data_IF_128795768853
#
_entry.id   IF_128795768853
#
_cell.length_a   1.000
_cell.length_b   1.000
_cell.length_c   1.000
_cell.angle_alpha   90.00
_cell.angle_beta   90.00
_cell.angle_gamma   90.00
#
_symmetry.space_group_name_H-M   'P 1'
#
loop_
_entity.id
_entity.type
_entity.pdbx_description
1 polymer ?
#
# COMPACT_ATOMS: atom_id res chain seq x y z
N UNK A 1 28.38 -29.48 1.37
CA UNK A 1 29.38 -30.58 1.67
C UNK A 1 28.84 -31.75 1.64
N UNK A 2 27.93 -32.32 2.49
CA UNK A 2 27.11 -33.31 2.93
C UNK A 2 26.58 -33.64 1.54
N UNK A 3 25.83 -33.37 0.13
CA UNK A 3 26.03 -33.86 -1.01
C UNK A 3 27.10 -34.97 -1.41
N UNK A 4 27.90 -33.97 -1.25
CA UNK A 4 29.24 -35.37 -1.94
C UNK A 4 29.98 -36.26 -0.83
N UNK A 5 29.75 -36.03 0.60
CA UNK A 5 30.08 -37.07 1.18
C UNK A 5 28.59 -38.35 1.45
N UNK A 6 27.44 -38.09 1.17
CA UNK A 6 26.28 -39.26 0.48
C UNK A 6 26.87 -39.54 -0.45
N UNK A 7 27.57 -39.24 -1.47
CA UNK A 7 27.50 -39.88 -3.20
C UNK A 7 28.97 -40.43 -3.04
N UNK A 8 29.89 -40.07 -2.01
CA UNK A 8 31.04 -40.78 -1.55
C UNK A 8 30.85 -42.27 -0.97
N UNK A 9 29.76 -42.23 0.00
CA UNK A 9 29.27 -43.33 0.73
C UNK A 9 28.27 -44.43 -0.33
N UNK A 10 27.84 -43.54 -1.36
CA UNK A 10 27.32 -44.71 -2.40
C UNK A 10 27.92 -45.19 -3.41
N UNK A 11 28.98 -44.63 -3.63
CA UNK A 11 29.73 -45.02 -4.98
C UNK A 11 31.09 -45.35 -4.73
N UNK A 12 31.67 -45.28 -3.02
CA UNK A 12 32.83 -45.27 -2.23
C UNK A 12 33.57 -45.46 -2.94
N UNK A 13 34.08 -43.79 -3.01
CA UNK A 13 35.38 -42.90 -3.26
C UNK A 13 35.80 -42.22 -2.08
N UNK A 14 37.10 -41.73 -2.02
CA UNK A 14 37.97 -40.98 -1.33
C UNK A 14 37.97 -39.68 -2.10
N UNK A 15 37.99 -38.35 -1.58
CA UNK A 15 38.22 -37.16 -1.65
C UNK A 15 39.08 -36.65 -1.17
N UNK A 16 39.41 -35.22 -1.24
CA UNK A 16 40.26 -34.00 -1.03
C UNK A 16 39.58 -33.01 -1.40
N UNK A 17 39.28 -32.05 -0.45
CA UNK A 17 38.39 -30.87 -0.84
C UNK A 17 39.81 -29.66 -0.58
N UNK A 18 39.58 -29.25 -1.97
CA UNK A 18 40.39 -27.90 -2.56
C UNK A 18 39.37 -26.60 -2.70
N UNK A 19 39.71 -26.15 -2.02
CA UNK A 19 39.06 -24.68 -2.57
C UNK A 19 39.83 -23.76 -3.32
N UNK A 20 38.84 -23.75 -4.35
CA UNK A 20 39.32 -22.28 -5.17
C UNK A 20 39.20 -21.02 -5.12
N UNK A 21 40.16 -20.69 -5.93
CA UNK A 21 40.49 -19.14 -5.66
C UNK A 21 39.68 -18.20 -6.71
N UNK A 22 38.63 -18.27 -7.19
CA UNK A 22 37.95 -17.30 -8.47
C UNK A 22 36.62 -17.63 -9.07
N UNK A 23 35.91 -18.69 -7.98
CA UNK A 23 34.50 -18.49 -8.26
C UNK A 23 34.60 -19.57 -9.67
N UNK A 24 33.34 -19.74 -10.00
CA UNK A 24 33.15 -21.26 -10.96
C UNK A 24 33.87 -20.49 -12.45
N UNK A 25 34.08 -19.58 -12.88
CA UNK A 25 35.13 -19.17 -13.51
C UNK A 25 34.13 -19.05 -15.36
N UNK A 26 35.26 -17.98 -15.71
CA UNK A 26 34.96 -17.27 -17.16
C UNK A 26 35.83 -17.37 -17.75
N UNK A 27 35.06 -17.11 -19.52
CA UNK A 27 36.58 -17.10 -20.41
C UNK A 27 37.36 -16.05 -20.65
N UNK A 28 38.23 -15.59 -21.03
CA UNK A 28 38.98 -14.62 -21.21
C UNK A 28 39.76 -14.57 -21.74
N UNK A 29 39.80 -13.96 -23.17
CA UNK A 29 40.69 -14.25 -23.89
C UNK A 29 41.14 -15.75 -24.66
N UNK A 30 40.00 -16.38 -24.66
CA UNK A 30 40.36 -18.00 -24.94
C UNK A 30 40.71 -19.11 -23.97
N UNK A 31 41.24 -18.35 -22.87
CA UNK A 31 41.55 -19.25 -21.22
C UNK A 31 40.43 -19.50 -20.73
N UNK A 32 39.95 -20.46 -19.72
CA UNK A 32 39.37 -20.08 -18.63
C UNK A 32 40.15 -19.88 -17.41
N UNK A 33 39.29 -19.15 -16.30
CA UNK A 33 39.51 -18.75 -15.22
C UNK A 33 38.39 -19.62 -14.36
N UNK A 34 39.23 -19.48 -13.05
CA UNK A 34 38.01 -20.31 -11.86
C UNK A 34 38.29 -21.75 -12.16
N UNK A 35 37.02 -22.16 -11.18
CA UNK A 35 37.43 -23.58 -10.90
C UNK A 35 37.09 -24.36 -12.56
N UNK A 36 36.22 -23.86 -13.53
CA UNK A 36 36.51 -24.55 -14.85
C UNK A 36 37.73 -24.81 -15.89
N UNK A 37 38.75 -23.38 -14.75
CA UNK A 37 40.04 -23.11 -15.72
C UNK A 37 41.17 -24.44 -14.79
N UNK A 38 40.80 -24.79 -13.62
CA UNK A 38 41.36 -25.69 -12.87
C UNK A 38 40.91 -27.10 -13.08
N UNK A 39 39.86 -27.58 -13.63
CA UNK A 39 39.29 -28.88 -14.29
C UNK A 39 40.26 -28.92 -15.81
N UNK A 40 40.44 -28.15 -16.57
CA UNK A 40 40.81 -28.03 -17.53
C UNK A 40 42.06 -28.48 -18.00
N UNK A 41 42.58 -27.39 -16.26
CA UNK A 41 44.40 -27.77 -16.09
C UNK A 41 44.69 -29.12 -15.16
N UNK A 42 43.48 -30.31 -15.33
CA UNK A 42 44.27 -30.97 -14.57
C UNK A 42 44.75 -31.06 -13.22
N UNK A 43 43.76 -30.01 -12.54
CA UNK A 43 44.21 -29.33 -11.29
C UNK A 43 43.45 -30.33 -9.98
N UNK A 44 42.01 -30.57 -10.65
CA UNK A 44 40.92 -31.04 -10.25
C UNK A 44 40.00 -32.03 -11.05
N UNK A 45 39.34 -33.01 -10.55
CA UNK A 45 39.13 -34.00 -10.92
C UNK A 45 37.64 -34.17 -10.89
N UNK A 46 37.18 -32.84 -9.74
CA UNK A 46 35.27 -32.68 -9.58
C UNK A 46 35.27 -31.67 -9.13
N UNK A 47 34.34 -30.67 -9.63
CA UNK A 47 33.48 -29.18 -8.75
C UNK A 47 32.64 -29.82 -8.17
N UNK A 48 32.18 -29.28 -6.77
CA UNK A 48 31.23 -29.54 -6.19
C UNK A 48 31.01 -27.76 -5.70
N UNK A 49 30.27 -27.60 -5.96
CA UNK A 49 29.43 -25.59 -6.13
C UNK A 49 28.76 -25.21 -6.46
N UNK A 50 27.93 -24.09 -6.57
CA UNK A 50 26.62 -24.20 -6.96
C UNK A 50 26.79 -22.65 -8.36
N UNK A 51 27.61 -24.07 -9.47
CA UNK A 51 27.67 -23.78 -11.03
C UNK A 51 26.85 -23.84 -11.72
N UNK A 52 26.34 -22.64 -12.25
CA UNK A 52 24.92 -22.12 -13.59
C UNK A 52 25.82 -23.23 -14.46
N UNK A 53 24.99 -24.35 -15.03
CA UNK A 53 24.79 -24.51 -16.56
C UNK A 53 24.44 -23.36 -17.41
N UNK A 54 25.39 -23.16 -18.39
CA UNK A 54 25.09 -22.65 -19.41
C UNK A 54 25.92 -23.07 -20.71
N UNK A 55 25.68 -22.19 -21.88
CA UNK A 55 25.97 -22.76 -23.05
C UNK A 55 27.63 -23.19 -23.22
N UNK A 56 28.46 -21.97 -23.04
CA UNK A 56 29.72 -21.67 -23.59
C UNK A 56 30.52 -22.39 -22.19
N UNK A 57 30.02 -23.22 -21.25
CA UNK A 57 30.85 -23.98 -20.12
C UNK A 57 30.68 -25.16 -20.52
N UNK A 58 29.29 -26.06 -21.19
CA UNK A 58 28.70 -26.98 -21.71
C UNK A 58 29.88 -27.56 -22.70
N UNK A 59 30.60 -26.62 -23.39
CA UNK A 59 31.46 -26.53 -24.28
C UNK A 59 32.72 -27.45 -23.68
N UNK A 60 32.85 -27.21 -22.81
CA UNK A 60 34.27 -27.46 -22.23
C UNK A 60 34.49 -28.49 -21.13
N UNK A 61 33.36 -28.76 -20.30
CA UNK A 61 33.18 -29.34 -19.38
C UNK A 61 32.02 -30.24 -19.46
N UNK A 62 31.59 -31.62 -18.75
CA UNK A 62 29.90 -32.13 -18.66
C UNK A 62 29.79 -32.06 -17.12
N UNK A 63 28.38 -31.57 -17.05
CA UNK A 63 27.89 -31.59 -16.17
C UNK A 63 26.76 -32.53 -15.30
N UNK A 64 26.47 -33.09 -14.38
CA UNK A 64 25.54 -34.00 -14.05
C UNK A 64 24.02 -32.87 -13.89
N UNK A 65 23.02 -33.93 -14.04
CA UNK A 65 21.36 -33.52 -13.89
C UNK A 65 21.66 -31.83 -13.17
N UNK A 66 20.77 -31.32 -13.37
CA UNK A 66 20.61 -29.70 -12.41
C UNK A 66 20.35 -30.52 -11.50
N UNK A 67 20.52 -30.37 -9.84
CA UNK A 67 19.97 -30.83 -8.94
C UNK A 67 18.90 -29.45 -8.15
N UNK A 68 19.35 -28.25 -8.46
CA UNK A 68 18.29 -27.06 -8.03
C UNK A 68 17.97 -26.21 -9.50
N UNK A 69 16.65 -26.34 -9.30
CA UNK A 69 16.67 -25.22 -10.55
C UNK A 69 16.17 -23.39 -9.84
N UNK A 70 17.08 -22.45 -10.46
CA UNK A 70 17.03 -20.77 -9.67
C UNK A 70 16.46 -20.49 -10.73
N UNK A 71 16.35 -19.13 -10.38
CA UNK A 71 15.61 -17.89 -11.53
C UNK A 71 16.66 -16.75 -11.21
N UNK A 72 16.17 -15.45 -11.64
CA UNK A 72 17.01 -14.51 -11.52
C UNK A 72 15.73 -13.80 -10.94
N UNK A 73 15.77 -12.71 -9.33
CA UNK A 73 15.29 -11.89 -9.26
C UNK A 73 16.02 -10.25 -8.98
N UNK A 74 14.80 -9.70 -8.48
CA UNK A 74 15.59 -8.56 -8.39
C UNK A 74 14.93 -8.13 -6.68
N UNK A 75 16.88 -8.08 -5.96
CA UNK A 75 16.24 -7.56 -4.37
C UNK A 75 16.19 -6.24 -4.63
N UNK A 76 15.39 -5.67 -3.65
CA UNK A 76 15.05 -3.86 -3.61
C UNK A 76 14.61 -3.62 -1.93
N UNK A 77 14.85 -2.40 -1.28
CA UNK A 77 14.59 -2.43 0.16
C UNK A 77 13.06 -1.99 0.15
N UNK A 78 12.27 -2.51 0.74
CA UNK A 78 10.77 -1.72 1.12
C UNK A 78 10.79 -0.73 1.36
N UNK A 79 10.10 -0.08 0.89
CA UNK A 79 9.87 1.56 1.03
C UNK A 79 9.61 1.53 2.51
N UNK A 80 10.14 2.29 3.33
CA UNK A 80 9.12 2.50 4.74
C UNK A 80 8.37 3.74 4.81
N UNK A 81 7.32 3.44 5.22
CA UNK A 81 6.32 4.38 5.21
C UNK A 81 6.49 5.44 5.70
N UNK A 82 6.66 6.51 5.35
CA UNK A 82 7.19 7.64 5.86
C UNK A 82 5.59 8.08 7.25
N UNK A 83 6.30 9.18 8.10
CA UNK A 83 5.16 9.21 8.82
C UNK A 83 4.81 9.78 8.53
N UNK A 84 3.33 9.72 8.97
CA UNK A 84 2.19 10.30 8.32
C UNK A 84 2.05 11.95 9.37
N UNK A 85 2.09 12.81 7.96
CA UNK A 85 2.30 13.73 8.30
C UNK A 85 1.11 14.37 8.79
N UNK A 86 0.34 15.66 9.69
CA UNK A 86 -0.70 15.88 10.48
C UNK A 86 -1.83 15.93 9.76
N UNK A 87 -2.22 16.38 8.32
CA UNK A 87 -3.14 16.44 7.82
C UNK A 87 -3.43 15.28 6.94
N UNK A 88 -2.97 14.05 7.30
CA UNK A 88 -3.04 12.72 6.21
C UNK A 88 -4.46 12.10 6.42
N UNK A 89 -4.62 12.37 7.46
CA UNK A 89 -6.84 12.36 7.12
C UNK A 89 -7.24 13.05 6.62
N UNK A 90 -7.14 14.58 6.21
CA UNK A 90 -7.89 15.19 5.11
C UNK A 90 -7.40 14.68 3.53
N UNK A 91 -6.61 14.36 3.35
CA UNK A 91 -6.02 13.73 1.79
C UNK A 91 -7.21 13.04 0.90
N UNK A 92 -8.31 12.24 1.96
CA UNK A 92 -8.83 11.42 0.63
C UNK A 92 -9.96 12.10 0.06
N UNK A 93 -10.35 13.89 0.12
CA UNK A 93 -11.33 14.69 -0.05
C UNK A 93 -10.17 15.50 -0.57
N UNK A 94 -10.68 16.26 -1.69
CA UNK A 94 -10.02 17.05 -2.40
C UNK A 94 -10.31 18.41 -1.59
N UNK A 95 -9.45 19.49 -1.65
CA UNK A 95 -10.38 21.24 -0.95
C UNK A 95 -11.94 21.17 -1.57
N UNK A 96 -12.30 21.55 -2.37
CA UNK A 96 -13.23 21.68 -3.05
C UNK A 96 -14.09 20.58 -2.51
N UNK A 97 -14.07 19.60 -2.00
CA UNK A 97 -15.20 18.69 -1.43
C UNK A 97 -15.43 19.14 -0.06
N UNK A 98 -14.03 19.73 0.44
CA UNK A 98 -14.06 20.56 2.45
C UNK A 98 -14.73 21.56 2.02
N UNK A 99 -14.80 22.22 0.89
CA UNK A 99 -15.79 23.35 1.17
C UNK A 99 -16.90 23.24 1.02
N UNK A 100 -17.74 22.19 0.08
CA UNK A 100 -18.85 21.95 -0.38
C UNK A 100 -19.64 21.34 1.06
N UNK A 101 -19.23 20.80 1.55
CA UNK A 101 -19.34 20.39 2.86
C UNK A 101 -19.69 21.31 3.98
N UNK A 102 -18.39 22.44 4.08
CA UNK A 102 -19.04 23.36 5.09
C UNK A 102 -19.86 24.76 4.53
N UNK A 103 -20.12 24.59 3.17
CA UNK A 103 -21.24 25.53 2.82
C UNK A 103 -22.60 24.50 2.92
N UNK A 104 -22.91 23.57 2.36
CA UNK A 104 -23.77 22.59 2.97
C UNK A 104 -23.93 22.54 4.19
N UNK A 105 -23.51 21.98 5.01
CA UNK A 105 -23.38 22.52 6.58
C UNK A 105 -24.10 24.07 7.09
N UNK A 106 -23.62 25.00 6.39
CA UNK A 106 -24.37 25.96 7.22
C UNK A 106 -25.95 26.57 6.17
N UNK A 107 -25.92 26.09 5.11
CA UNK A 107 -27.21 25.51 4.24
C UNK A 107 -28.48 25.27 5.23
N UNK A 108 -27.93 23.97 5.67
CA UNK A 108 -29.32 23.20 6.37
C UNK A 108 -29.13 23.55 7.48
N UNK A 109 -28.41 24.37 8.19
CA UNK A 109 -28.25 25.23 9.75
C UNK A 109 -29.44 26.41 9.72
N UNK A 110 -29.06 27.29 8.57
CA UNK A 110 -30.13 28.39 8.58
C UNK A 110 -31.55 27.77 7.69
N UNK A 111 -31.54 27.02 7.09
CA UNK A 111 -32.87 26.55 6.41
C UNK A 111 -33.67 25.65 7.95
N UNK A 112 -32.99 24.81 8.58
CA UNK A 112 -33.83 24.37 10.13
C UNK A 112 -34.29 25.88 10.54
N UNK A 113 -33.42 26.58 10.69
CA UNK A 113 -33.53 27.90 11.66
C UNK A 113 -34.78 28.79 11.04
N UNK A 114 -34.66 28.59 9.40
CA UNK A 114 -36.04 29.66 9.47
C UNK A 114 -37.44 28.85 9.76
N UNK A 115 -37.47 27.46 9.65
CA UNK A 115 -38.27 26.57 9.22
C UNK A 115 -38.84 26.77 11.04
N UNK A 116 -38.01 26.53 11.59
CA UNK A 116 -38.40 26.91 13.57
C UNK A 116 -38.86 27.90 14.13
N UNK A 117 -38.63 29.58 12.89
CA UNK A 117 -39.46 30.54 13.22
C UNK A 117 -40.80 30.57 12.46
N UNK A 118 -40.60 30.20 11.00
CA UNK A 118 -41.72 30.64 9.97
C UNK A 118 -43.07 29.26 10.56
N UNK A 119 -42.71 27.81 11.27
CA UNK A 119 -43.47 27.28 11.58
C UNK A 119 -44.37 27.03 12.79
N UNK A 120 -45.33 27.55 12.61
CA UNK A 120 -46.25 27.60 14.08
C UNK A 120 -46.31 26.21 14.64
N UNK A 121 -45.59 24.96 14.48
CA UNK A 121 -45.92 23.70 14.58
C UNK A 121 -44.63 23.26 15.54
N UNK A 122 -43.68 23.73 15.20
CA UNK A 122 -42.08 24.16 16.18
C UNK A 122 -42.67 25.04 17.25
N UNK A 123 -43.27 26.07 18.05
CA UNK A 123 -43.21 26.73 18.65
C UNK A 123 -44.30 26.12 19.90
N UNK A 124 -43.84 25.78 21.17
CA UNK A 124 -44.84 24.92 22.22
C UNK A 124 -44.68 25.70 23.26
N UNK A 125 -45.49 25.77 24.18
CA UNK A 125 -45.60 26.43 25.33
C UNK A 125 -44.70 25.72 26.62
N UNK A 126 -43.86 26.12 27.23
CA UNK A 126 -43.17 25.68 28.18
C UNK A 126 -43.95 24.57 29.30
N UNK A 127 -44.83 25.00 29.77
CA UNK A 127 -45.61 25.08 30.58
C UNK A 127 -47.67 24.97 30.53
N UNK A 128 -48.13 24.34 31.06
CA UNK A 128 -49.85 24.34 30.83
C UNK A 128 -50.12 25.96 31.11
N UNK A 129 -49.70 26.60 32.13
CA UNK A 129 -49.39 27.77 32.83
C UNK A 129 -48.84 28.97 32.14
N UNK A 130 -48.05 28.53 31.39
CA UNK A 130 -47.22 29.41 30.69
C UNK A 130 -47.49 30.12 29.06
N UNK A 131 -47.94 31.41 29.01
CA UNK A 131 -48.57 32.17 27.98
C UNK A 131 -47.07 31.94 26.55
N UNK A 132 -45.41 31.69 27.08
CA UNK A 132 -44.62 32.06 26.17
C UNK A 132 -44.60 30.79 25.40
N UNK A 133 -44.44 30.85 24.35
CA UNK A 133 -44.16 29.79 23.64
C UNK A 133 -42.46 29.64 22.78
N UNK A 134 -41.86 28.61 23.25
CA UNK A 134 -40.24 28.61 23.03
C UNK A 134 -40.45 28.06 21.78
N UNK A 135 -39.22 28.05 20.77
CA UNK A 135 -39.33 26.71 19.58
C UNK A 135 -37.80 26.49 19.91
N UNK A 136 -37.48 24.91 20.24
CA UNK A 136 -36.27 24.56 20.42
C UNK A 136 -35.27 24.56 19.58
N UNK A 137 -35.47 25.27 18.23
CA UNK A 137 -34.95 25.41 17.01
C UNK A 137 -34.41 26.89 17.07
N UNK A 138 -33.55 27.22 18.34
CA UNK A 138 -32.66 28.09 18.26
C UNK A 138 -31.43 28.34 16.80
N UNK A 139 -30.63 28.93 16.98
CA UNK A 139 -29.58 29.49 16.00
C UNK A 139 -28.39 27.84 16.54
N UNK A 140 -28.20 28.16 17.63
CA UNK A 140 -27.31 27.57 18.02
C UNK A 140 -27.54 25.82 18.20
N UNK A 141 -29.15 25.79 18.11
CA UNK A 141 -29.67 24.17 18.37
C UNK A 141 -29.66 23.88 16.72
N UNK A 142 -29.69 24.75 16.29
CA UNK A 142 -29.87 23.95 14.49
C UNK A 142 -28.54 23.78 14.78
N UNK A 143 -27.35 24.23 15.07
CA UNK A 143 -25.85 24.47 14.50
C UNK A 143 -25.68 22.84 14.77
N UNK A 144 -26.17 23.01 16.65
CA UNK A 144 -25.27 21.56 16.88
C UNK A 144 -26.11 19.93 16.55
N UNK A 145 -27.85 20.07 16.32
CA UNK A 145 -28.42 19.23 15.55
C UNK A 145 -27.62 18.67 14.26
N UNK A 146 -26.99 19.75 13.13
CA UNK A 146 -26.36 19.67 12.17
C UNK A 146 -25.08 18.88 12.63
N UNK A 147 -24.47 19.67 12.92
CA UNK A 147 -23.14 18.88 13.79
C UNK A 147 -23.06 17.47 14.33
N UNK A 148 -24.05 17.65 15.27
CA UNK A 148 -24.47 16.50 15.77
C UNK A 148 -24.49 14.97 14.78
N UNK A 149 -25.26 15.24 14.27
CA UNK A 149 -25.70 14.26 12.68
C UNK A 149 -24.86 14.27 12.16
N UNK A 150 -23.46 15.08 11.46
CA UNK A 150 -22.39 14.88 10.62
C UNK A 150 -21.42 13.83 11.70
N UNK A 151 -21.43 14.31 12.84
CA UNK A 151 -20.71 12.99 13.69
C UNK A 151 -21.02 12.24 14.13
N UNK A 152 -22.55 11.85 13.49
CA UNK A 152 -23.16 10.27 14.53
C UNK A 152 -23.44 10.67 15.79
N UNK A 153 -23.86 12.02 16.70
CA UNK A 153 -23.57 12.23 17.83
C UNK A 153 -25.62 11.93 17.74
N UNK A 154 -26.30 11.52 19.09
CA UNK A 154 -27.66 12.09 19.53
C UNK A 154 -27.34 13.58 20.07
N UNK A 155 -28.42 13.91 19.32
CA UNK A 155 -28.58 15.47 19.67
C UNK A 155 -29.96 15.40 20.59
N UNK A 156 -30.11 16.29 21.46
CA UNK A 156 -31.91 16.59 22.18
C UNK A 156 -32.65 17.43 22.00
N UNK A 157 -32.30 17.44 20.34
CA UNK A 157 -33.00 18.50 19.12
C UNK A 157 -34.20 17.93 19.13
N UNK A 158 -36.04 18.25 19.06
CA UNK A 158 -36.91 17.70 18.73
C UNK A 158 -37.42 18.49 17.28
N UNK A 159 -37.26 17.89 16.94
CA UNK A 159 -38.01 17.95 15.11
C UNK A 159 -39.08 18.28 15.10
N UNK A 160 -40.07 19.04 15.20
CA UNK A 160 -41.78 18.41 15.43
C UNK A 160 -42.58 18.79 13.67
N UNK A 161 -42.06 19.57 13.00
CA UNK A 161 -42.58 20.03 11.82
C UNK A 161 -42.41 19.73 10.74
N UNK A 162 -43.70 19.16 10.05
CA UNK A 162 -43.41 18.14 8.82
C UNK A 162 -41.78 18.81 7.47
N UNK A 163 -41.97 19.86 7.54
CA UNK A 163 -41.33 20.37 6.39
C UNK A 163 -39.47 20.28 7.08
N UNK A 164 -39.23 20.52 8.95
CA UNK A 164 -38.19 19.80 9.20
C UNK A 164 -37.66 19.08 9.44
N UNK A 165 -38.48 17.90 9.64
CA UNK A 165 -38.63 16.30 9.49
C UNK A 165 -38.11 16.23 7.76
N UNK A 166 -38.65 16.37 7.00
CA UNK A 166 -37.70 16.27 5.76
C UNK A 166 -36.39 16.56 5.09
N UNK A 167 -35.77 18.26 5.76
CA UNK A 167 -34.97 18.77 5.85
C UNK A 167 -33.87 18.07 6.38
N UNK A 168 -34.40 17.64 8.04
CA UNK A 168 -33.20 16.84 8.57
C UNK A 168 -32.68 15.26 8.02
N UNK A 169 -33.99 14.47 7.43
CA UNK A 169 -34.04 13.60 6.63
C UNK A 169 -32.85 13.78 5.62
N UNK A 170 -33.34 14.65 4.36
CA UNK A 170 -32.31 14.66 3.12
C UNK A 170 -30.34 14.87 3.68
N UNK A 171 -30.49 15.50 5.05
CA UNK A 171 -29.12 16.35 5.57
C UNK A 171 -28.54 14.92 5.92
N UNK A 172 -29.49 13.85 6.77
CA UNK A 172 -28.88 12.87 7.38
C UNK A 172 -28.82 11.76 6.44
N UNK A 173 -29.13 11.53 4.83
CA UNK A 173 -29.05 10.75 3.81
C UNK A 173 -27.84 11.23 3.44
N UNK A 174 -27.21 12.61 3.13
CA UNK A 174 -26.19 13.46 2.57
C UNK A 174 -25.08 13.02 3.86
N UNK A 175 -25.51 12.86 5.20
CA UNK A 175 -24.28 12.34 6.02
C UNK A 175 -23.72 11.16 5.88
N UNK A 176 -24.68 10.52 5.14
CA UNK A 176 -23.89 8.89 5.18
C UNK A 176 -23.63 8.42 3.91
N UNK A 177 -24.16 9.41 3.06
CA UNK A 177 -23.02 9.09 1.52
C UNK A 177 -21.78 9.89 2.11
N UNK A 178 -21.57 10.66 2.15
CA UNK A 178 -20.75 11.47 2.38
C UNK A 178 -19.56 10.38 3.38
N UNK A 179 -20.09 9.75 4.72
CA UNK A 179 -19.33 9.27 5.38
C UNK A 179 -18.98 7.57 4.40
N UNK A 180 -19.53 6.95 3.93
CA UNK A 180 -19.81 5.61 3.10
C UNK A 180 -17.91 6.57 2.26
N UNK A 181 -18.07 8.00 1.09
CA UNK A 181 -17.46 7.88 0.19
C UNK A 181 -15.90 8.03 0.57
N UNK A 182 -15.72 8.53 2.13
CA UNK A 182 -14.73 9.02 2.62
C UNK A 182 -13.80 7.81 3.35
N UNK A 183 -14.87 6.64 3.84
CA UNK A 183 -14.16 5.35 4.16
C UNK A 183 -14.15 5.12 2.56
N UNK A 184 -14.26 4.92 1.75
CA UNK A 184 -13.93 4.20 0.49
C UNK A 184 -13.00 4.96 -0.39
N UNK A 185 -13.10 6.39 0.17
CA UNK A 185 -11.65 6.76 -0.38
C UNK A 185 -10.25 6.66 0.10
N UNK A 186 -10.92 7.14 1.51
CA UNK A 186 -9.49 6.12 3.16
C UNK A 186 -8.88 4.85 2.32
N UNK A 187 -9.81 3.70 2.27
CA UNK A 187 -9.20 2.78 1.92
C UNK A 187 -8.29 2.23 -0.02
N UNK A 188 -8.77 3.02 -0.67
CA UNK A 188 -8.47 3.35 -1.79
C UNK A 188 -6.19 3.78 -1.75
N UNK A 189 -6.40 4.47 -0.92
CA UNK A 189 -5.19 5.39 -0.54
C UNK A 189 -4.08 4.89 -0.02
N UNK A 190 -4.89 3.67 1.01
CA UNK A 190 -3.79 2.88 1.43
C UNK A 190 -3.69 1.85 0.75
N UNK A 191 -4.12 1.27 -0.36
CA UNK A 191 -3.84 0.58 -1.18
C UNK A 191 -2.81 1.16 -2.33
N UNK A 192 -3.12 2.70 -3.17
CA UNK A 192 -2.32 3.18 -3.76
C UNK A 192 -0.61 3.22 -3.28
N UNK A 193 -0.39 3.62 -1.39
CA UNK A 193 1.04 3.41 -1.03
C UNK A 193 1.76 2.52 -1.51
N UNK A 194 1.65 1.42 -2.18
CA UNK A 194 2.24 0.87 -2.79
C UNK A 194 2.94 0.86 -3.70
N UNK A 195 2.93 1.94 -4.58
CA UNK A 195 3.29 1.94 -5.82
C UNK A 195 4.57 0.95 -6.25
N UNK A 196 4.32 0.06 -6.84
CA UNK A 196 5.70 -1.12 -7.39
C UNK A 196 6.47 0.15 -8.55
N UNK A 197 7.28 0.78 -8.44
CA UNK A 197 8.37 1.51 -8.88
C UNK A 197 8.32 0.58 -10.49
N UNK A 198 8.46 -0.66 -10.38
CA UNK A 198 9.16 -1.40 -11.21
C UNK A 198 8.15 -3.43 -11.17
N UNK A 199 7.86 -3.71 -12.08
CA UNK A 199 7.34 -5.37 -11.93
C UNK A 199 8.17 -5.78 -12.54
N UNK A 200 8.90 -5.78 -13.48
CA UNK A 200 10.23 -6.42 -14.26
C UNK A 200 11.05 -5.47 -14.59
N UNK A 201 12.39 -6.14 -14.94
CA UNK A 201 13.80 -5.70 -15.30
C UNK A 201 13.76 -4.54 -15.93
N UNK A 202 12.96 -4.92 -17.32
CA UNK A 202 12.88 -3.61 -18.50
C UNK A 202 12.24 -2.55 -17.76
N UNK A 203 11.03 -2.51 -17.22
CA UNK A 203 10.51 -1.00 -16.55
C UNK A 203 11.70 -1.09 -15.19
N UNK A 204 12.67 -1.38 -14.54
CA UNK A 204 13.67 -1.14 -13.86
C UNK A 204 14.35 -0.59 -14.46
N UNK A 205 14.74 -0.57 -15.54
CA UNK A 205 15.93 0.09 -16.86
C UNK A 205 15.39 1.34 -17.02
N UNK A 206 14.12 1.55 -17.81
CA UNK A 206 13.34 2.59 -18.22
C UNK A 206 13.20 3.69 -17.04
N UNK A 207 12.43 3.21 -15.62
CA UNK A 207 12.46 4.19 -14.77
C UNK A 207 13.68 4.37 -14.16
N UNK A 208 14.90 4.30 -13.92
CA UNK A 208 16.07 4.16 -13.70
C UNK A 208 16.58 5.15 -14.09
N UNK A 209 16.17 5.65 -15.04
CA UNK A 209 16.86 7.05 -15.45
C UNK A 209 15.87 8.60 -15.50
N UNK A 210 14.64 7.54 -15.31
CA UNK A 210 13.56 8.71 -14.22
C UNK A 210 13.63 9.23 -12.94
N UNK A 211 14.10 8.19 -12.40
CA UNK A 211 13.51 8.28 -10.73
C UNK A 211 14.98 7.77 -9.90
N UNK A 212 16.10 8.14 -11.12
CA UNK A 212 17.66 8.32 -10.35
C UNK A 212 17.87 6.85 -9.25
N UNK A 213 17.34 5.35 -9.92
CA UNK A 213 17.17 4.44 -9.02
C UNK A 213 18.72 4.11 -10.03
N UNK A 214 19.52 3.64 -8.72
CA UNK A 214 20.90 2.96 -8.58
C UNK A 214 20.53 1.31 -8.96
N UNK A 215 20.91 0.62 -9.70
CA UNK A 215 20.95 -0.70 -9.99
C UNK A 215 22.36 -1.13 -10.03
N UNK A 216 22.51 -2.73 -9.94
CA UNK A 216 23.68 -3.24 -10.51
C UNK A 216 23.21 -5.18 -9.92
N UNK A 217 24.38 -5.41 -10.49
CA UNK A 217 24.65 -6.99 -11.03
C UNK A 217 25.73 -7.33 -10.47
N UNK A 218 25.94 -8.93 -9.60
CA UNK A 218 27.39 -9.09 -9.43
C UNK A 218 28.10 -9.46 -10.41
N UNK A 219 29.52 -9.14 -10.57
CA UNK A 219 30.33 -8.83 -11.57
C UNK A 219 30.74 -10.25 -12.43
N UNK A 220 30.94 -11.05 -13.25
CA UNK A 220 30.99 -12.12 -13.58
C UNK A 220 29.84 -13.54 -13.48
N UNK A 221 28.91 -12.54 -12.43
CA UNK A 221 27.54 -13.69 -12.26
C UNK A 221 27.27 -14.20 -10.51
#
# INVERSE_FOLDING_TARGET
IDLIEEISKILNFKYIIVIGNQGTGTQRSGRWTGLIGDILSERADLIVTDATVTFERLHVVEFTHPIMHTGITILFQKPMATPPKLFYFARPFSAGIWVAIVVAFVTVSISLFIVGRICNSEWQKLNVTSNYSISQLTFPNTVWFVAGSLLRQNTRVKIRSIPGRIIAATWWLLCLVVIAMYIAALICYREEDFDMLFSDVKSLVKNAKEHDIKYGAKKDG
#
